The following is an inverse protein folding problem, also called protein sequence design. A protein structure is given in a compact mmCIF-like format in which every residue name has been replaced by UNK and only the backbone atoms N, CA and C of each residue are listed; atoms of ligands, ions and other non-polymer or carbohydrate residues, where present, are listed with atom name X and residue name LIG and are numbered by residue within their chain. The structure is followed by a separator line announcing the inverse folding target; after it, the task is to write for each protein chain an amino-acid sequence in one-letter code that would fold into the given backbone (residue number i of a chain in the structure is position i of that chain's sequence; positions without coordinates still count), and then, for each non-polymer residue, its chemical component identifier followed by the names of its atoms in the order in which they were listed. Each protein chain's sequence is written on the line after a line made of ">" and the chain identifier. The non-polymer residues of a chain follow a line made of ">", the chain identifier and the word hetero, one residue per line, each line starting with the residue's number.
data_IF_975723653753
#
_entry.id   IF_975723653753
#
_cell.length_a   1.000
_cell.length_b   1.000
_cell.length_c   1.000
_cell.angle_alpha   90.00
_cell.angle_beta   90.00
_cell.angle_gamma   90.00
#
_symmetry.space_group_name_H-M   'P 1'
#
loop_
_entity.id
_entity.type
_entity.pdbx_description
1 polymer ?
#
# COMPACT_ATOMS: atom_id res chain seq x y z
N UNK A 1 29.83 -0.94 -29.98
CA UNK A 1 29.10 -0.82 -30.25
C UNK A 1 28.15 -1.32 -28.80
N UNK A 2 27.96 -0.30 -27.89
CA UNK A 2 27.50 -0.64 -26.62
C UNK A 2 26.29 -1.78 -26.50
N UNK A 3 26.69 -3.11 -25.98
CA UNK A 3 25.79 -4.09 -25.51
C UNK A 3 25.17 -3.44 -24.21
N UNK A 4 23.65 -2.99 -24.81
CA UNK A 4 22.44 -2.30 -24.06
C UNK A 4 21.45 -3.56 -24.03
N UNK A 5 21.53 -4.56 -22.94
CA UNK A 5 20.48 -5.41 -22.82
C UNK A 5 19.05 -5.04 -23.30
N UNK A 6 18.78 -5.67 -24.05
CA UNK A 6 16.86 -5.32 -24.64
C UNK A 6 15.98 -5.29 -23.36
N UNK A 7 15.39 -4.15 -22.79
CA UNK A 7 14.54 -4.17 -21.65
C UNK A 7 13.09 -5.29 -21.82
N UNK A 8 12.78 -5.91 -20.32
CA UNK A 8 11.63 -6.85 -20.60
C UNK A 8 10.68 -6.28 -19.28
N UNK A 9 9.98 -5.01 -19.61
CA UNK A 9 9.16 -4.63 -18.65
C UNK A 9 7.81 -5.42 -18.39
N UNK A 10 7.75 -5.64 -16.93
CA UNK A 10 6.65 -6.83 -16.44
C UNK A 10 5.53 -6.56 -16.96
N UNK A 11 5.03 -5.11 -16.85
CA UNK A 11 4.04 -4.52 -16.53
C UNK A 11 3.39 -4.58 -15.77
N UNK A 12 3.65 -5.21 -14.44
CA UNK A 12 3.13 -5.29 -13.18
C UNK A 12 2.87 -4.44 -12.67
N UNK A 13 1.82 -3.91 -12.00
CA UNK A 13 2.02 -2.23 -11.04
C UNK A 13 2.52 -2.72 -10.05
N UNK A 14 3.86 -1.10 -10.13
CA UNK A 14 4.50 -0.97 -9.11
C UNK A 14 5.91 -1.84 -9.25
N UNK A 15 5.95 -2.65 -9.81
CA UNK A 15 7.44 -4.03 -9.83
C UNK A 15 8.25 -3.52 -10.94
N UNK A 16 7.77 -2.56 -11.72
CA UNK A 16 8.64 -2.22 -12.80
C UNK A 16 9.48 -0.87 -12.22
N UNK A 17 8.52 -0.21 -11.66
CA UNK A 17 9.23 1.30 -10.73
C UNK A 17 9.90 1.11 -9.65
N UNK A 18 9.71 -0.73 -8.81
CA UNK A 18 10.70 -0.43 -7.51
C UNK A 18 12.19 -1.23 -8.40
N UNK A 19 11.90 -1.63 -9.50
CA UNK A 19 12.69 -2.45 -9.90
C UNK A 19 13.91 -1.64 -10.87
N UNK A 20 13.56 -0.17 -11.67
CA UNK A 20 14.21 0.66 -12.61
C UNK A 20 14.06 0.10 -14.15
N UNK A 21 12.78 -0.59 -14.76
CA UNK A 21 12.56 -1.11 -16.15
C UNK A 21 11.94 -2.39 -15.82
N UNK A 22 12.06 -3.27 -14.69
CA UNK A 22 11.45 -4.45 -15.02
C UNK A 22 12.70 -5.18 -15.22
N UNK A 23 12.67 -6.31 -15.77
CA UNK A 23 13.60 -7.52 -16.07
C UNK A 23 14.27 -7.02 -17.60
N UNK A 24 15.08 -7.78 -17.68
CA UNK A 24 15.86 -7.69 -19.34
C UNK A 24 15.34 -9.16 -20.09
N UNK A 25 15.42 -8.91 -21.43
CA UNK A 25 15.41 -10.26 -22.88
C UNK A 25 16.45 -11.00 -22.21
N UNK A 26 16.34 -12.69 -22.30
CA UNK A 26 17.01 -13.92 -22.50
C UNK A 26 17.22 -14.11 -20.66
N UNK A 27 16.77 -13.47 -19.63
CA UNK A 27 17.09 -13.75 -17.98
C UNK A 27 16.33 -14.54 -17.78
N UNK A 28 16.74 -16.09 -16.83
CA UNK A 28 16.12 -17.02 -16.34
C UNK A 28 15.78 -15.87 -14.64
N UNK A 29 14.20 -16.02 -14.75
CA UNK A 29 14.19 -15.44 -12.76
C UNK A 29 13.51 -16.19 -12.35
N UNK A 30 13.57 -16.62 -11.02
CA UNK A 30 12.94 -17.63 -10.47
C UNK A 30 12.50 -17.39 -9.26
N UNK A 31 10.97 -17.17 -9.27
CA UNK A 31 9.98 -17.09 -8.07
C UNK A 31 9.94 -18.27 -6.73
N UNK A 32 10.40 -17.64 -5.79
CA UNK A 32 10.39 -19.26 -4.75
C UNK A 32 9.27 -18.42 -3.67
N UNK A 33 8.26 -19.58 -3.06
CA UNK A 33 7.53 -19.20 -2.03
C UNK A 33 6.71 -20.14 -1.13
N UNK A 34 6.66 -20.25 0.34
CA UNK A 34 5.61 -20.84 0.00
C UNK A 34 4.11 -21.10 0.23
N UNK A 35 3.26 -21.91 0.05
CA UNK A 35 1.91 -22.14 -0.33
C UNK A 35 0.83 -21.18 -0.35
N UNK A 36 0.41 -20.49 -1.13
CA UNK A 36 -0.16 -19.52 -1.18
C UNK A 36 -0.04 -18.14 -0.97
N UNK A 37 1.42 -17.90 -0.87
CA UNK A 37 2.35 -16.92 -1.19
C UNK A 37 1.93 -15.96 -2.69
N UNK A 38 1.27 -16.72 -3.98
CA UNK A 38 1.22 -15.76 -5.01
C UNK A 38 2.00 -16.12 -6.16
N UNK A 39 2.59 -16.92 -6.21
CA UNK A 39 3.81 -16.94 -7.12
C UNK A 39 3.45 -17.30 -8.64
N UNK A 40 1.99 -18.46 -8.63
CA UNK A 40 0.90 -18.21 -10.12
C UNK A 40 0.18 -16.99 -10.17
N UNK A 41 0.04 -16.15 -9.62
CA UNK A 41 -0.35 -14.67 -9.33
C UNK A 41 0.38 -13.64 -10.15
N UNK A 42 1.88 -14.09 -9.50
CA UNK A 42 2.99 -13.12 -9.88
C UNK A 42 3.43 -13.39 -11.58
N UNK A 43 3.65 -14.43 -11.50
CA UNK A 43 4.25 -15.41 -13.16
C UNK A 43 2.96 -15.36 -14.00
N UNK A 44 1.83 -14.95 -13.85
CA UNK A 44 0.51 -15.22 -14.57
C UNK A 44 -0.02 -13.38 -14.85
N UNK A 45 0.97 -12.60 -14.33
CA UNK A 45 0.33 -11.55 -13.98
C UNK A 45 1.58 -10.82 -15.30
N UNK A 46 2.86 -11.63 -15.27
CA UNK A 46 3.47 -11.36 -16.47
C UNK A 46 3.67 -11.45 -17.49
N UNK A 47 2.85 -12.56 -17.84
CA UNK A 47 2.26 -13.38 -19.03
C UNK A 47 1.02 -12.03 -19.55
N UNK A 48 -0.11 -12.21 -18.55
CA UNK A 48 -1.09 -11.31 -18.84
C UNK A 48 -0.61 -9.80 -19.64
N UNK A 49 0.16 -8.80 -18.95
CA UNK A 49 0.47 -8.05 -18.94
C UNK A 49 1.30 -7.69 -20.71
N UNK A 50 2.39 -8.49 -20.79
CA UNK A 50 3.36 -8.89 -21.85
C UNK A 50 2.06 -9.27 -23.16
N UNK A 51 1.19 -9.89 -22.68
CA UNK A 51 0.24 -10.40 -24.29
C UNK A 51 -0.56 -8.96 -24.51
N UNK A 52 -1.31 -8.62 -23.33
CA UNK A 52 -2.41 -7.11 -23.35
C UNK A 52 -1.89 -6.16 -23.52
N UNK A 53 -0.48 -5.78 -23.13
CA UNK A 53 0.02 -4.28 -23.10
C UNK A 53 1.35 -4.08 -24.34
N UNK A 54 1.79 -5.14 -24.24
CA UNK A 54 3.39 -5.15 -24.85
C UNK A 54 3.01 -5.80 -26.46
N UNK A 55 1.90 -6.68 -26.79
CA UNK A 55 1.48 -8.01 -27.83
C UNK A 55 2.33 -8.84 -27.94
N UNK A 56 2.98 -8.85 -26.79
CA UNK A 56 4.20 -10.13 -26.73
C UNK A 56 3.70 -11.46 -26.11
N UNK A 57 3.48 -13.07 -27.27
CA UNK A 57 2.82 -14.05 -26.81
C UNK A 57 3.41 -15.06 -25.66
N UNK A 58 2.86 -15.49 -24.86
CA UNK A 58 2.93 -15.72 -23.62
C UNK A 58 3.22 -17.17 -23.88
N UNK A 59 3.47 -18.10 -23.21
CA UNK A 59 3.73 -19.57 -22.96
C UNK A 59 3.73 -19.86 -21.25
N UNK A 60 2.39 -20.43 -21.55
CA UNK A 60 2.09 -20.88 -19.56
C UNK A 60 2.15 -22.57 -19.22
N UNK A 61 3.21 -23.13 -18.35
CA UNK A 61 3.15 -24.30 -18.46
C UNK A 61 3.12 -24.50 -17.31
N UNK A 62 1.98 -25.77 -16.86
CA UNK A 62 1.74 -26.22 -15.42
C UNK A 62 1.32 -27.34 -15.37
N UNK A 63 2.61 -28.04 -13.87
CA UNK A 63 2.74 -29.33 -13.61
C UNK A 63 1.78 -29.99 -12.61
N UNK A 64 0.42 -28.95 -12.13
CA UNK A 64 -0.54 -29.36 -10.86
C UNK A 64 -1.49 -28.35 -11.56
N UNK A 65 -1.79 -27.85 -12.15
CA UNK A 65 -3.30 -26.84 -12.57
C UNK A 65 -4.16 -27.24 -13.69
N UNK A 66 -5.31 -27.46 -13.47
CA UNK A 66 -6.13 -27.66 -15.18
C UNK A 66 -6.02 -26.16 -15.59
N UNK A 67 -6.23 -26.30 -16.75
CA UNK A 67 -6.70 -24.77 -17.99
C UNK A 67 -7.87 -24.59 -17.38
N UNK A 68 -8.86 -25.10 -17.31
CA UNK A 68 -10.16 -24.48 -16.49
C UNK A 68 -10.41 -24.04 -15.33
N UNK A 69 -9.08 -24.54 -13.69
CA UNK A 69 -8.93 -24.08 -12.61
C UNK A 69 -7.95 -22.40 -12.85
N UNK A 70 -7.46 -22.51 -13.81
CA UNK A 70 -6.42 -21.60 -14.05
C UNK A 70 -7.59 -20.12 -14.58
N UNK A 71 -8.04 -20.16 -15.37
CA UNK A 71 -9.02 -19.18 -16.09
C UNK A 71 -9.69 -18.75 -14.85
N UNK A 72 -10.92 -19.67 -14.06
CA UNK A 72 -11.20 -19.02 -13.19
C UNK A 72 -10.83 -18.55 -12.23
N UNK A 73 -9.39 -19.00 -11.21
CA UNK A 73 -8.86 -18.31 -10.36
C UNK A 73 -8.22 -17.10 -10.84
N UNK A 74 -7.71 -16.64 -12.13
CA UNK A 74 -7.07 -15.50 -12.60
C UNK A 74 -8.09 -14.50 -12.56
N UNK A 75 -9.44 -14.79 -13.41
CA UNK A 75 -10.91 -13.92 -13.60
C UNK A 75 -10.71 -13.38 -12.24
N UNK A 76 -11.20 -14.23 -11.46
CA UNK A 76 -11.16 -13.91 -9.90
C UNK A 76 -10.76 -13.34 -9.27
N UNK A 77 -9.60 -12.77 -9.57
CA UNK A 77 -8.55 -11.73 -9.15
C UNK A 77 -8.20 -10.55 -10.13
N UNK A 78 -9.07 -10.62 -11.43
CA UNK A 78 -9.23 -8.90 -12.46
C UNK A 78 -8.54 -10.03 -13.21
N UNK A 79 -7.90 -10.82 -13.77
CA UNK A 79 -6.90 -11.28 -14.96
C UNK A 79 -7.89 -12.07 -15.78
N UNK A 80 -8.45 -11.14 -17.17
CA UNK A 80 -9.33 -12.56 -17.63
C UNK A 80 -8.37 -12.47 -18.78
N UNK A 81 -8.01 -13.96 -19.13
CA UNK A 81 -7.16 -14.59 -20.05
C UNK A 81 -8.13 -15.18 -21.16
N UNK A 82 -9.23 -14.86 -21.37
CA UNK A 82 -10.15 -15.71 -22.19
C UNK A 82 -9.71 -14.89 -23.30
N UNK A 83 -9.88 -13.49 -24.32
CA UNK A 83 -8.85 -12.97 -25.14
C UNK A 83 -8.12 -13.15 -25.53
N UNK A 84 -7.29 -13.53 -24.26
CA UNK A 84 -5.41 -13.61 -24.89
C UNK A 84 -5.56 -14.68 -25.71
N UNK A 85 -6.38 -16.12 -24.90
CA UNK A 85 -6.26 -16.90 -25.68
C UNK A 85 -6.62 -17.40 -26.78
N UNK A 86 -8.17 -16.86 -27.34
CA UNK A 86 -8.97 -16.90 -28.50
C UNK A 86 -8.12 -16.26 -29.12
N UNK A 87 -7.20 -14.88 -29.06
CA UNK A 87 -6.29 -14.70 -29.94
C UNK A 87 -4.80 -14.88 -30.48
N UNK A 88 -4.80 -16.30 -30.18
CA UNK A 88 -3.49 -17.15 -29.34
C UNK A 88 -2.05 -16.64 -29.32
N UNK A 89 -2.98 -15.58 -28.38
CA UNK A 89 -1.35 -14.35 -27.83
C UNK A 89 -0.82 -15.24 -26.38
N UNK A 90 -1.44 -16.12 -25.87
CA UNK A 90 -1.35 -16.89 -24.82
C UNK A 90 -1.68 -18.54 -24.84
N UNK A 91 -0.57 -19.37 -24.81
CA UNK A 91 -1.28 -20.54 -24.91
C UNK A 91 -0.37 -21.27 -23.32
N UNK A 92 -1.66 -21.93 -22.66
CA UNK A 92 -1.47 -22.54 -21.90
C UNK A 92 -1.11 -24.46 -21.87
N UNK A 93 -0.15 -24.93 -21.31
CA UNK A 93 0.18 -25.96 -21.41
C UNK A 93 0.43 -26.99 -20.48
N UNK A 94 -1.09 -27.45 -19.85
CA UNK A 94 -0.59 -28.79 -19.11
C UNK A 94 0.49 -29.82 -19.21
N UNK A 95 1.17 -29.76 -18.16
CA UNK A 95 2.79 -30.60 -18.38
C UNK A 95 2.24 -32.07 -16.90
N UNK A 96 1.80 -33.11 -17.74
CA UNK A 96 2.01 -34.74 -16.81
C UNK A 96 3.44 -34.22 -16.11
N UNK A 97 3.01 -34.70 -14.04
CA UNK A 97 4.62 -34.92 -13.70
C UNK A 97 5.21 -36.37 -14.32
N UNK A 98 6.59 -35.71 -14.71
CA UNK A 98 7.12 -36.91 -15.36
C UNK A 98 8.02 -37.82 -14.43
N UNK A 99 7.25 -39.72 -14.49
CA UNK A 99 7.90 -40.18 -13.75
C UNK A 99 9.01 -40.76 -14.26
N UNK A 100 9.91 -40.40 -15.13
CA UNK A 100 11.32 -40.77 -15.20
C UNK A 100 11.98 -40.01 -16.10
N UNK A 101 13.30 -40.20 -16.57
CA UNK A 101 14.26 -38.85 -17.15
C UNK A 101 14.08 -39.03 -18.36
N UNK A 102 13.51 -40.11 -19.17
CA UNK A 102 13.16 -40.19 -20.40
C UNK A 102 11.92 -39.04 -20.90
N UNK A 103 10.99 -39.31 -19.84
CA UNK A 103 10.35 -38.57 -19.67
C UNK A 103 10.09 -37.17 -19.96
N UNK A 104 10.79 -36.60 -19.02
CA UNK A 104 11.56 -35.30 -18.82
C UNK A 104 11.68 -34.57 -20.12
N UNK A 105 12.98 -35.71 -20.61
CA UNK A 105 13.71 -34.88 -21.90
C UNK A 105 12.25 -34.95 -22.75
N UNK A 106 11.43 -35.40 -23.45
CA UNK A 106 10.72 -35.73 -24.30
C UNK A 106 9.54 -34.70 -23.93
N UNK A 107 9.52 -34.31 -23.14
CA UNK A 107 8.76 -33.31 -22.26
C UNK A 107 9.54 -31.77 -22.49
N UNK A 108 10.60 -31.99 -22.21
CA UNK A 108 11.69 -30.77 -22.67
C UNK A 108 11.44 -30.64 -24.26
N UNK A 109 11.77 -31.34 -24.79
CA UNK A 109 11.88 -31.34 -26.27
C UNK A 109 10.40 -30.75 -26.95
N UNK A 110 9.37 -31.26 -26.35
CA UNK A 110 7.48 -30.65 -26.69
C UNK A 110 7.65 -29.35 -25.99
N UNK A 111 8.00 -28.97 -24.88
CA UNK A 111 7.99 -27.35 -24.16
C UNK A 111 8.77 -26.65 -25.31
N UNK A 112 10.30 -26.62 -26.18
CA UNK A 112 10.87 -26.18 -27.06
C UNK A 112 10.09 -25.78 -28.15
N UNK A 113 9.26 -26.89 -28.77
CA UNK A 113 8.82 -26.93 -29.88
C UNK A 113 7.96 -26.23 -29.55
N UNK A 114 6.98 -25.99 -29.01
CA UNK A 114 5.90 -25.03 -28.64
C UNK A 114 6.03 -23.86 -28.66
N UNK A 115 6.87 -23.76 -28.03
CA UNK A 115 7.72 -22.16 -27.73
C UNK A 115 7.91 -21.59 -28.68
N UNK A 116 8.95 -22.33 -29.74
CA UNK A 116 8.68 -21.92 -31.12
C UNK A 116 7.82 -21.44 -32.03
N UNK A 117 7.04 -22.40 -31.80
CA UNK A 117 5.55 -22.47 -32.88
C UNK A 117 5.01 -20.96 -32.43
N UNK A 118 4.91 -20.50 -31.09
CA UNK A 118 3.93 -19.59 -31.03
C UNK A 118 4.86 -18.16 -30.87
N UNK A 119 6.30 -18.30 -31.53
CA UNK A 119 7.30 -17.69 -30.97
C UNK A 119 7.35 -16.81 -29.56
N UNK A 120 7.01 -17.54 -28.77
CA UNK A 120 7.16 -17.26 -27.04
C UNK A 120 8.02 -16.31 -27.16
N UNK A 121 7.79 -14.86 -26.42
CA UNK A 121 8.50 -13.88 -25.93
C UNK A 121 8.54 -13.73 -24.35
N UNK A 122 7.73 -14.28 -23.56
CA UNK A 122 7.28 -14.30 -22.38
C UNK A 122 6.86 -15.99 -22.18
N UNK A 123 7.88 -16.51 -21.25
CA UNK A 123 7.86 -17.87 -20.66
C UNK A 123 7.54 -18.29 -19.23
N UNK A 124 6.58 -19.09 -18.88
CA UNK A 124 6.07 -19.17 -16.95
C UNK A 124 6.02 -20.43 -16.96
N UNK A 125 6.95 -21.33 -15.88
CA UNK A 125 6.80 -22.83 -15.74
C UNK A 125 6.26 -23.00 -14.27
N UNK A 126 5.05 -23.05 -13.57
CA UNK A 126 4.63 -23.22 -12.69
C UNK A 126 3.95 -24.63 -12.36
N UNK A 127 4.85 -25.39 -11.72
CA UNK A 127 6.22 -25.67 -10.66
C UNK A 127 6.83 -26.05 -11.41
N UNK A 128 8.50 -26.04 -11.19
CA UNK A 128 9.36 -27.04 -11.31
C UNK A 128 9.79 -27.59 -10.53
N UNK A 129 8.25 -27.61 -8.53
CA UNK A 129 8.87 -27.91 -7.66
C UNK A 129 8.58 -30.12 -7.83
N UNK A 130 8.21 -30.28 -8.84
CA UNK A 130 8.02 -31.78 -8.93
C UNK A 130 9.14 -32.74 -9.60
N UNK A 131 9.32 -31.68 -10.30
CA UNK A 131 10.35 -32.36 -11.10
C UNK A 131 12.07 -32.38 -10.78
N UNK A 132 11.92 -31.37 -9.52
CA UNK A 132 13.27 -31.48 -8.74
C UNK A 132 12.92 -32.38 -7.77
N UNK A 133 11.98 -33.04 -7.21
CA UNK A 133 11.85 -34.71 -6.92
C UNK A 133 12.55 -35.78 -7.41
N UNK A 134 12.61 -35.38 -8.73
CA UNK A 134 13.45 -36.98 -9.22
C UNK A 134 15.01 -36.99 -9.04
N UNK A 135 15.53 -37.99 -8.67
CA UNK A 135 16.66 -37.89 -8.27
C UNK A 135 17.85 -38.47 -9.29
N UNK A 136 19.06 -38.01 -9.54
CA UNK A 136 19.73 -37.42 -8.36
C UNK A 136 19.15 -35.24 -8.29
N UNK A 137 18.72 -35.07 -7.41
CA UNK A 137 18.49 -33.28 -7.86
C UNK A 137 19.87 -32.65 -8.50
N UNK A 138 20.47 -32.79 -8.09
CA UNK A 138 21.59 -31.56 -8.72
C UNK A 138 21.85 -31.63 -10.36
N UNK A 139 21.47 -33.17 -10.35
CA UNK A 139 21.78 -33.25 -12.28
C UNK A 139 20.46 -32.71 -12.60
N UNK A 140 19.23 -32.84 -12.35
CA UNK A 140 17.88 -32.46 -12.88
C UNK A 140 18.07 -31.08 -12.46
N UNK A 141 18.40 -30.03 -12.06
CA UNK A 141 18.57 -28.88 -11.51
C UNK A 141 19.53 -28.69 -12.70
N UNK A 142 20.97 -29.36 -13.02
CA UNK A 142 21.84 -28.70 -14.23
C UNK A 142 21.03 -29.10 -15.62
N UNK A 143 20.26 -29.89 -15.98
CA UNK A 143 19.54 -30.71 -17.23
C UNK A 143 18.74 -29.35 -17.72
N UNK A 144 17.48 -28.62 -16.91
CA UNK A 144 16.54 -28.10 -16.29
C UNK A 144 16.77 -26.54 -17.22
N UNK A 145 18.18 -26.10 -16.44
CA UNK A 145 19.12 -25.23 -16.31
C UNK A 145 19.44 -24.54 -17.63
N UNK A 146 20.08 -25.84 -18.11
CA UNK A 146 20.90 -25.42 -19.66
C UNK A 146 19.60 -25.35 -20.36
N UNK A 147 19.28 -26.79 -20.33
CA UNK A 147 17.55 -26.78 -21.37
C UNK A 147 16.67 -25.00 -21.45
N UNK A 148 16.21 -24.59 -20.33
CA UNK A 148 15.90 -23.19 -20.20
C UNK A 148 16.47 -22.13 -20.73
N UNK A 149 18.07 -21.90 -20.30
CA UNK A 149 18.74 -20.99 -20.66
C UNK A 149 18.78 -20.81 -22.24
N UNK A 150 19.00 -22.48 -22.86
CA UNK A 150 19.33 -22.12 -24.14
C UNK A 150 17.81 -21.56 -24.79
N UNK A 151 16.61 -22.51 -24.46
CA UNK A 151 15.23 -21.77 -24.71
C UNK A 151 15.58 -20.21 -24.57
N UNK A 152 15.69 -19.55 -23.34
CA UNK A 152 15.70 -18.15 -23.34
C UNK A 152 16.39 -17.43 -24.40
N UNK A 153 17.56 -18.19 -24.78
CA UNK A 153 18.75 -17.39 -25.41
C UNK A 153 18.22 -17.69 -26.81
N UNK A 154 17.61 -18.84 -27.55
CA UNK A 154 17.19 -18.61 -28.64
C UNK A 154 15.57 -17.91 -29.27
N UNK A 155 14.95 -18.26 -28.03
CA UNK A 155 13.51 -17.48 -28.61
C UNK A 155 13.74 -15.71 -28.30
N UNK A 156 15.23 -15.70 -27.40
CA UNK A 156 15.40 -14.41 -26.91
C UNK A 156 14.15 -13.77 -25.89
N UNK A 157 13.70 -15.26 -25.20
CA UNK A 157 12.14 -14.70 -24.55
C UNK A 157 12.81 -14.68 -22.83
N UNK A 158 12.09 -14.24 -22.03
CA UNK A 158 12.27 -14.04 -20.28
C UNK A 158 11.70 -14.82 -20.20
N UNK A 159 12.04 -15.88 -19.27
CA UNK A 159 11.70 -17.01 -18.50
C UNK A 159 11.21 -16.82 -17.23
N UNK A 160 10.30 -17.35 -16.37
CA UNK A 160 9.91 -17.37 -15.16
C UNK A 160 9.49 -18.74 -14.56
N UNK A 161 10.09 -19.05 -13.77
CA UNK A 161 9.91 -20.45 -12.79
C UNK A 161 9.52 -20.17 -11.55
N UNK A 162 8.77 -20.82 -11.37
CA UNK A 162 7.92 -21.14 -9.57
C UNK A 162 8.32 -22.43 -9.03
N UNK A 163 9.29 -21.97 -7.80
CA UNK A 163 9.38 -23.25 -6.90
C UNK A 163 8.76 -22.83 -5.40
N UNK A 164 7.93 -24.09 -5.29
CA UNK A 164 7.55 -24.05 -3.61
C UNK A 164 8.75 -24.05 -2.57
N UNK A 165 9.02 -23.31 -1.32
CA UNK A 165 9.73 -23.74 -0.37
C UNK A 165 9.14 -24.32 0.86
N UNK A 166 9.09 -25.46 1.78
CA UNK A 166 9.01 -25.80 2.98
C UNK A 166 8.44 -25.20 3.73
N UNK A 167 7.15 -25.19 4.24
CA UNK A 167 6.54 -24.63 5.72
C UNK A 167 7.64 -24.82 6.66
N UNK A 168 7.77 -23.38 7.49
CA UNK A 168 8.80 -23.31 8.29
C UNK A 168 10.38 -23.02 8.47
N UNK A 169 10.91 -23.01 6.93
CA UNK A 169 11.64 -22.45 6.37
C UNK A 169 12.07 -21.05 6.44
N UNK A 170 12.46 -20.59 7.65
CA UNK A 170 13.28 -19.02 7.06
C UNK A 170 14.28 -18.91 6.20
N UNK A 171 14.90 -19.95 5.99
CA UNK A 171 16.35 -20.04 5.06
C UNK A 171 15.61 -20.71 4.10
N UNK A 172 16.24 -19.85 2.55
CA UNK A 172 15.73 -20.34 1.18
C UNK A 172 17.08 -21.54 1.64
N UNK A 173 16.28 -22.50 1.46
CA UNK A 173 17.16 -23.91 1.56
C UNK A 173 17.91 -23.57 0.37
N UNK A 174 19.21 -24.69 0.71
CA UNK A 174 20.43 -25.02 0.19
C UNK A 174 19.91 -24.66 -1.51
N UNK A 175 19.07 -25.83 -1.70
CA UNK A 175 18.33 -25.83 -2.77
C UNK A 175 18.11 -25.10 -3.92
N UNK A 176 17.86 -23.38 -3.73
CA UNK A 176 17.35 -22.33 -4.11
C UNK A 176 18.73 -22.02 -4.65
N UNK A 177 19.43 -21.37 -3.81
CA UNK A 177 21.00 -21.03 -4.61
C UNK A 177 21.83 -21.62 -5.66
N UNK A 178 21.41 -23.22 -5.34
CA UNK A 178 22.09 -23.97 -6.42
C UNK A 178 21.74 -23.84 -7.95
N UNK A 179 20.47 -23.44 -7.77
CA UNK A 179 19.91 -22.70 -9.32
C UNK A 179 19.88 -21.53 -9.38
N UNK A 180 20.83 -21.45 -10.00
CA UNK A 180 21.94 -20.17 -10.86
C UNK A 180 20.75 -19.49 -11.66
N UNK A 181 20.10 -18.35 -11.06
CA UNK A 181 19.21 -17.48 -12.14
C UNK A 181 19.89 -16.54 -12.47
N UNK A 182 19.49 -15.78 -13.48
CA UNK A 182 19.78 -13.95 -13.77
C UNK A 182 18.98 -13.34 -12.58
N UNK A 183 17.67 -13.82 -12.23
CA UNK A 183 16.70 -13.36 -10.90
C UNK A 183 16.65 -14.36 -10.17
N UNK A 184 16.16 -13.67 -8.66
CA UNK A 184 15.80 -14.57 -7.80
C UNK A 184 14.66 -13.56 -6.71
N UNK A 185 13.35 -14.20 -6.71
CA UNK A 185 12.50 -13.65 -6.05
C UNK A 185 11.76 -14.58 -5.18
N UNK A 186 12.06 -13.61 -4.14
CA UNK A 186 10.95 -14.71 -2.75
C UNK A 186 9.48 -13.70 -2.61
N UNK A 187 8.64 -14.70 -2.23
CA UNK A 187 7.25 -14.19 -1.66
C UNK A 187 6.52 -14.52 -0.45
N UNK A 188 6.66 -14.14 0.81
CA UNK A 188 6.58 -14.57 1.71
C UNK A 188 5.16 -13.90 2.54
N UNK A 189 5.01 -14.88 2.89
CA UNK A 189 3.88 -14.42 3.87
C UNK A 189 4.00 -14.61 5.19
N UNK A 190 3.74 -12.74 5.65
CA UNK A 190 4.30 -12.72 7.25
C UNK A 190 2.84 -12.79 8.21
N UNK A 191 3.00 -14.09 8.74
CA UNK A 191 2.00 -13.59 10.14
C UNK A 191 2.58 -13.37 11.62
N UNK A 192 1.70 -12.27 12.05
CA UNK A 192 2.16 -11.87 13.36
C UNK A 192 0.55 -12.11 14.26
N UNK A 193 1.25 -12.43 15.28
CA UNK A 193 -0.20 -13.05 16.54
C UNK A 193 -1.78 -12.50 16.33
N UNK A 194 -1.14 -11.12 16.35
CA UNK A 194 -2.51 -10.14 16.77
C UNK A 194 -2.53 -9.43 15.36
N UNK A 195 -1.71 -9.25 14.58
CA UNK A 195 -2.36 -8.71 13.41
C UNK A 195 -2.30 -9.15 12.27
N UNK A 196 -3.31 -8.79 10.92
CA UNK A 196 -3.49 -9.14 9.61
C UNK A 196 -2.55 -9.75 8.66
N UNK A 197 -2.35 -11.05 8.32
CA UNK A 197 -0.65 -11.48 7.67
C UNK A 197 -0.78 -10.52 6.18
N UNK A 198 0.21 -10.08 6.02
CA UNK A 198 0.39 -9.95 4.77
C UNK A 198 1.62 -10.01 4.60
N UNK A 199 1.60 -9.78 2.73
CA UNK A 199 2.87 -10.62 1.65
C UNK A 199 3.79 -9.57 1.70
N UNK A 200 5.08 -10.13 1.71
CA UNK A 200 6.52 -9.73 1.48
C UNK A 200 6.81 -9.91 0.21
N UNK A 201 7.26 -9.20 -0.95
CA UNK A 201 8.67 -9.67 -1.94
C UNK A 201 9.64 -9.31 -1.75
N UNK A 202 10.34 -10.35 -1.44
CA UNK A 202 12.32 -10.20 -1.21
C UNK A 202 12.92 -9.99 -2.51
N UNK A 203 13.71 -9.33 -3.25
CA UNK A 203 14.45 -9.59 -4.54
C UNK A 203 15.73 -10.14 -4.19
N UNK A 204 16.32 -11.17 -3.59
CA UNK A 204 17.28 -11.53 -3.78
C UNK A 204 18.69 -11.00 -4.35
N UNK A 205 18.25 -11.31 -5.88
CA UNK A 205 19.05 -11.06 -6.64
C UNK A 205 18.26 -10.48 -8.42
N UNK A 206 19.06 -9.86 -8.86
CA UNK A 206 18.41 -9.23 -9.81
C UNK A 206 19.62 -8.57 -10.92
N UNK A 207 20.05 -9.11 -12.08
CA UNK A 207 21.14 -9.25 -12.76
C UNK A 207 21.09 -8.17 -13.50
N UNK A 208 22.00 -6.73 -14.05
CA UNK A 208 21.66 -5.60 -14.55
C UNK A 208 20.96 -4.42 -13.84
N UNK A 209 20.34 -4.93 -12.96
CA UNK A 209 19.61 -3.90 -12.22
C UNK A 209 19.94 -3.22 -11.23
N UNK A 210 20.48 -1.92 -10.47
CA UNK A 210 20.24 -2.09 -9.14
C UNK A 210 19.35 -1.37 -8.65
N UNK A 211 19.21 -1.95 -7.42
CA UNK A 211 18.15 -1.96 -6.51
C UNK A 211 18.57 -1.44 -5.33
N UNK A 212 17.01 0.24 -4.74
CA UNK A 212 17.89 0.42 -3.90
C UNK A 212 17.40 -0.64 -2.74
N UNK A 213 16.05 -1.02 -2.61
CA UNK A 213 15.72 -1.76 -1.58
C UNK A 213 15.29 -3.24 -2.60
N UNK A 214 15.52 -3.92 -1.22
CA UNK A 214 15.64 -5.42 -1.79
C UNK A 214 14.21 -6.12 -1.24
N UNK A 215 13.28 -5.15 -0.23
CA UNK A 215 12.08 -5.69 0.48
C UNK A 215 11.07 -5.37 -0.10
N UNK A 216 9.54 -5.39 -0.45
CA UNK A 216 8.31 -5.14 -0.54
C UNK A 216 7.32 -5.53 -0.33
N UNK A 217 6.19 -4.47 0.20
CA UNK A 217 4.83 -5.33 0.24
C UNK A 217 4.27 -5.11 -1.13
N UNK A 218 3.46 -6.55 -1.30
CA UNK A 218 2.57 -6.86 -2.18
C UNK A 218 1.07 -7.18 -2.15
N UNK A 219 0.05 -6.96 -2.77
CA UNK A 219 -1.21 -7.38 -2.84
C UNK A 219 -1.58 -8.44 -4.21
N UNK A 220 -2.67 -9.11 -3.81
CA UNK A 220 -3.39 -10.15 -4.81
C UNK A 220 -4.82 -9.50 -4.65
N UNK A 221 -5.27 -9.64 -5.99
CA UNK A 221 -6.96 -9.35 -6.15
C UNK A 221 -7.09 -8.09 -7.04
N UNK A 222 -8.43 -8.28 -6.95
CA UNK A 222 -9.34 -7.22 -8.27
C UNK A 222 -8.52 -5.69 -7.73
N UNK A 223 -8.55 -4.18 -8.73
CA UNK A 223 -8.66 -4.90 -10.11
C UNK A 223 -7.18 -5.10 -10.95
N UNK A 224 -6.31 -5.33 -10.06
CA UNK A 224 -4.72 -5.37 -10.51
C UNK A 224 -4.26 -7.04 -10.53
N UNK A 225 -5.04 -7.97 -10.07
CA UNK A 225 -3.95 -9.96 -10.17
C UNK A 225 -3.21 -9.57 -9.28
N UNK A 226 -1.91 -8.78 -9.19
CA UNK A 226 -1.08 -8.54 -8.48
C UNK A 226 -0.39 -7.37 -8.82
N UNK A 227 -0.02 -6.50 -7.79
CA UNK A 227 0.53 -5.35 -7.43
C UNK A 227 1.87 -5.13 -6.56
N UNK A 228 2.99 -4.65 -6.65
CA UNK A 228 3.40 -4.07 -5.60
C UNK A 228 3.30 -3.03 -5.09
N UNK A 229 3.80 -3.15 -3.99
CA UNK A 229 3.41 -1.67 -3.19
C UNK A 229 4.59 -0.95 -3.09
N UNK A 230 5.33 0.35 -4.24
CA UNK A 230 6.59 0.75 -4.20
C UNK A 230 6.52 1.58 -2.98
N UNK A 231 8.00 1.40 -1.93
CA UNK A 231 7.72 2.72 -0.87
C UNK A 231 7.84 3.49 -1.51
N UNK A 232 7.21 4.76 -1.18
CA UNK A 232 6.87 5.74 -1.51
C UNK A 232 8.19 6.75 -1.38
N UNK A 233 8.36 7.68 -1.84
CA UNK A 233 9.59 8.96 -1.94
C UNK A 233 10.66 8.52 -2.93
N UNK A 234 10.12 8.77 -4.48
CA UNK A 234 11.09 9.08 -5.50
C UNK A 234 11.24 9.77 -6.32
N UNK A 235 9.48 10.71 -6.14
CA UNK A 235 10.06 12.16 -6.94
C UNK A 235 10.41 13.67 -5.84
N UNK A 236 11.26 14.01 -6.80
CA UNK A 236 11.23 15.48 -6.28
C UNK A 236 9.80 16.28 -6.55
N UNK A 237 9.18 16.43 -5.43
CA UNK A 237 7.42 16.73 -5.53
C UNK A 237 7.64 18.02 -4.54
N UNK A 238 6.97 19.28 -5.65
CA UNK A 238 7.09 20.46 -4.84
C UNK A 238 5.80 20.70 -4.11
N UNK A 239 5.61 21.28 -3.23
CA UNK A 239 4.66 20.89 -2.12
C UNK A 239 3.68 21.91 -2.77
N UNK A 240 2.34 21.79 -2.74
CA UNK A 240 1.50 22.82 -3.11
C UNK A 240 1.14 23.71 -1.97
N UNK A 241 1.71 24.32 -0.36
CA UNK A 241 1.64 24.75 0.37
C UNK A 241 1.06 26.05 0.10
N UNK A 242 0.06 26.84 0.40
CA UNK A 242 0.01 27.94 -0.03
C UNK A 242 -0.42 28.54 1.80
N UNK A 243 0.58 29.68 1.55
CA UNK A 243 1.00 30.03 3.31
C UNK A 243 -0.08 31.28 3.80
N UNK A 244 -0.66 31.87 2.72
CA UNK A 244 -1.46 32.99 2.62
C UNK A 244 -2.72 32.15 2.94
N UNK A 245 -3.12 30.81 2.87
CA UNK A 245 -4.35 30.79 3.17
C UNK A 245 -4.30 29.73 4.20
N UNK A 246 -5.57 30.09 4.70
CA UNK A 246 -6.12 28.89 5.98
C UNK A 246 -7.35 28.06 5.88
N UNK A 247 -7.19 27.33 6.76
CA UNK A 247 -8.41 26.69 7.04
C UNK A 247 -8.14 26.62 9.07
N UNK A 248 -9.31 27.14 9.10
CA UNK A 248 -10.31 27.95 10.65
C UNK A 248 -10.52 26.23 11.50
N UNK A 249 -9.87 26.70 12.54
CA UNK A 249 -10.14 25.18 13.78
C UNK A 249 -11.66 25.20 14.19
N UNK A 250 -12.32 26.25 13.54
CA UNK A 250 -13.70 26.77 14.20
C UNK A 250 -13.96 26.83 15.49
N UNK A 251 -12.78 27.33 16.15
CA UNK A 251 -12.61 27.86 17.30
C UNK A 251 -11.65 28.93 17.66
N UNK A 252 -12.31 30.25 17.82
CA UNK A 252 -11.67 31.45 17.82
C UNK A 252 -10.28 31.55 18.49
N UNK A 253 -10.30 31.32 19.54
CA UNK A 253 -8.68 31.32 20.76
C UNK A 253 -8.30 30.55 20.03
N UNK A 254 -8.56 29.33 19.32
CA UNK A 254 -7.30 28.27 18.85
C UNK A 254 -6.95 29.16 17.46
N UNK A 255 -7.63 29.48 16.72
CA UNK A 255 -7.22 30.49 15.53
C UNK A 255 -6.14 31.25 15.94
N UNK A 256 -6.74 32.11 17.06
CA UNK A 256 -5.42 33.58 17.10
C UNK A 256 -4.30 32.58 17.97
N UNK A 257 -4.41 31.77 18.45
CA UNK A 257 -2.81 31.10 18.54
C UNK A 257 -2.40 30.21 17.38
N UNK A 258 -2.50 29.93 16.46
CA UNK A 258 -2.36 29.54 15.12
C UNK A 258 -2.16 31.14 14.18
N UNK A 259 -2.44 31.58 14.91
CA UNK A 259 -2.18 33.04 13.80
C UNK A 259 -3.02 33.09 12.27
N UNK A 260 -4.54 32.49 12.82
CA UNK A 260 -5.50 32.95 12.01
C UNK A 260 -5.98 31.39 11.61
N UNK A 261 -5.84 30.23 12.25
CA UNK A 261 -5.76 29.10 11.62
C UNK A 261 -4.66 27.83 11.03
N UNK A 262 -5.29 27.16 10.54
CA UNK A 262 -4.11 25.87 9.83
C UNK A 262 -3.89 26.38 8.67
N UNK A 263 -2.73 26.77 8.57
CA UNK A 263 -2.14 26.59 6.68
C UNK A 263 -2.59 25.89 6.04
N UNK A 264 -3.18 26.18 4.75
CA UNK A 264 -3.71 25.30 3.79
C UNK A 264 -2.89 24.39 3.24
N UNK A 265 -3.08 23.05 3.24
CA UNK A 265 -2.29 22.07 2.61
C UNK A 265 -0.90 21.51 3.46
N UNK A 266 -1.16 22.01 4.84
CA UNK A 266 -0.53 21.12 5.90
C UNK A 266 -0.71 19.76 6.74
N UNK A 267 -0.24 19.65 7.30
CA UNK A 267 -0.94 18.69 8.28
C UNK A 267 -0.98 18.91 9.15
N UNK A 268 -1.86 17.96 10.47
CA UNK A 268 -2.18 18.88 11.70
C UNK A 268 -2.39 17.28 12.67
N UNK A 269 -1.91 17.42 13.28
CA UNK A 269 -2.04 16.54 14.41
C UNK A 269 -2.85 16.53 15.68
N UNK A 270 -3.87 15.67 16.32
CA UNK A 270 -4.37 16.26 17.43
C UNK A 270 -4.66 15.24 18.24
N UNK A 271 -3.57 15.41 19.28
CA UNK A 271 -3.31 14.12 20.09
C UNK A 271 -3.92 14.28 21.31
N UNK A 272 -4.56 13.02 22.07
CA UNK A 272 -5.18 13.16 23.60
C UNK A 272 -5.47 12.07 23.97
N UNK A 273 -6.23 12.16 25.18
CA UNK A 273 -6.72 10.35 25.82
C UNK A 273 -8.50 10.52 25.38
N UNK A 274 -8.71 9.42 25.58
CA UNK A 274 -10.64 9.26 25.20
C UNK A 274 -10.82 10.46 26.36
N UNK A 275 -12.32 11.06 25.95
CA UNK A 275 -12.94 11.57 26.26
C UNK A 275 -12.62 13.34 26.36
N UNK A 276 -10.95 13.38 25.77
CA UNK A 276 -10.65 15.06 25.97
C UNK A 276 -10.93 15.75 25.09
N UNK A 277 -11.95 15.52 23.75
CA UNK A 277 -12.79 16.40 22.94
C UNK A 277 -11.94 16.26 21.49
N UNK A 278 -11.57 15.22 21.35
CA UNK A 278 -10.65 15.20 19.93
C UNK A 278 -11.79 15.28 18.77
N UNK A 279 -12.85 14.10 19.02
CA UNK A 279 -14.06 14.03 17.95
C UNK A 279 -14.81 14.94 18.13
N UNK A 280 -14.94 16.50 19.20
CA UNK A 280 -15.98 17.56 19.12
C UNK A 280 -14.93 18.69 18.55
N UNK A 281 -13.97 18.56 18.85
CA UNK A 281 -13.30 19.89 17.98
C UNK A 281 -13.09 19.18 16.53
N UNK A 282 -12.74 18.08 15.97
CA UNK A 282 -12.77 17.53 14.63
C UNK A 282 -14.05 17.62 13.93
N UNK A 283 -15.14 17.47 14.36
CA UNK A 283 -16.66 17.88 14.14
C UNK A 283 -16.58 19.65 14.19
N UNK A 284 -16.36 20.10 14.93
CA UNK A 284 -16.78 21.89 15.06
C UNK A 284 -16.08 22.04 13.55
N UNK A 285 -14.80 21.59 13.49
CA UNK A 285 -13.53 22.12 12.43
C UNK A 285 -14.69 21.52 11.40
N UNK A 286 -14.71 20.45 11.24
CA UNK A 286 -15.20 19.96 9.63
C UNK A 286 -16.74 21.37 9.41
N UNK A 287 -17.65 21.58 10.18
CA UNK A 287 -18.68 21.95 10.36
C UNK A 287 -18.59 23.67 10.06
N UNK A 288 -17.73 24.00 10.47
CA UNK A 288 -17.31 25.29 10.45
C UNK A 288 -16.68 25.44 9.22
N UNK A 289 -15.50 24.82 8.63
CA UNK A 289 -15.43 24.66 7.36
C UNK A 289 -16.29 24.59 6.02
N UNK A 290 -17.17 23.89 6.32
CA UNK A 290 -18.10 23.48 4.98
C UNK A 290 -19.06 24.48 5.17
N UNK A 291 -19.75 24.99 6.44
CA UNK A 291 -20.09 26.11 6.28
C UNK A 291 -19.72 27.90 5.50
N UNK A 292 -18.29 27.30 5.44
CA UNK A 292 -17.24 28.25 4.78
C UNK A 292 -16.66 27.96 3.45
N UNK A 293 -18.06 26.89 2.72
CA UNK A 293 -17.44 26.58 1.10
C UNK A 293 -16.59 26.11 1.08
N UNK A 294 -15.70 25.62 2.03
CA UNK A 294 -14.29 24.36 2.01
C UNK A 294 -15.90 23.23 1.65
N UNK A 295 -14.99 22.07 0.99
CA UNK A 295 -15.45 20.52 0.71
C UNK A 295 -14.34 19.98 1.59
N UNK A 296 -15.18 19.13 2.53
CA UNK A 296 -14.55 18.67 3.63
C UNK A 296 -14.99 17.12 3.55
N UNK A 297 -13.88 16.39 3.83
CA UNK A 297 -14.44 14.89 4.17
C UNK A 297 -14.04 14.49 5.47
N UNK A 298 -14.63 14.29 5.69
CA UNK A 298 -14.24 13.62 7.65
C UNK A 298 -14.59 11.85 7.46
N UNK A 299 -13.55 11.30 7.70
CA UNK A 299 -13.35 10.02 7.57
C UNK A 299 -13.28 9.60 9.26
N UNK A 300 -14.31 8.30 9.73
CA UNK A 300 -14.20 8.32 10.76
C UNK A 300 -13.52 6.87 11.14
N UNK A 301 -13.14 6.09 11.92
CA UNK A 301 -11.98 4.79 12.12
C UNK A 301 -12.71 4.29 13.31
N UNK A 302 -13.57 4.73 14.03
CA UNK A 302 -13.73 4.21 15.70
C UNK A 302 -15.42 4.59 15.35
N UNK A 303 -16.21 5.25 15.15
CA UNK A 303 -17.65 6.03 15.35
C UNK A 303 -18.12 5.69 14.08
N UNK A 304 -19.44 5.08 14.16
CA UNK A 304 -20.68 5.12 13.01
C UNK A 304 -21.18 6.73 12.26
N UNK A 305 -21.52 6.87 11.39
CA UNK A 305 -21.90 7.87 10.77
C UNK A 305 -22.77 8.36 11.65
N UNK A 306 -23.70 7.48 12.10
CA UNK A 306 -25.62 7.92 12.50
C UNK A 306 -24.81 8.68 14.22
N UNK A 307 -24.26 8.25 15.01
CA UNK A 307 -23.23 8.57 16.13
C UNK A 307 -23.18 10.12 16.05
N UNK A 308 -22.46 10.31 14.96
CA UNK A 308 -21.19 11.55 14.53
C UNK A 308 -22.29 12.41 13.90
N UNK A 309 -22.89 12.40 13.18
CA UNK A 309 -24.58 13.16 13.03
C UNK A 309 -25.27 13.91 14.39
N UNK A 310 -25.55 12.41 15.26
CA UNK A 310 -26.16 12.99 16.98
C UNK A 310 -25.26 13.99 17.32
N UNK A 311 -23.76 13.93 17.19
CA UNK A 311 -22.91 14.63 18.09
C UNK A 311 -22.48 15.90 17.24
N UNK A 312 -22.64 16.58 16.34
CA UNK A 312 -22.95 17.40 15.46
C UNK A 312 -24.50 17.89 15.70
N UNK A 313 -25.44 17.39 15.93
CA UNK A 313 -26.91 17.74 16.14
C UNK A 313 -26.32 18.57 17.81
N UNK A 314 -25.74 17.58 18.63
CA UNK A 314 -25.60 18.01 20.08
C UNK A 314 -24.42 19.20 19.82
N UNK A 315 -23.68 19.38 18.99
CA UNK A 315 -23.15 20.62 19.06
C UNK A 315 -23.78 21.42 17.64
N UNK A 316 -24.59 21.75 17.84
CA UNK A 316 -25.81 22.75 17.09
C UNK A 316 -25.84 22.85 15.96
N UNK A 317 -25.24 21.86 15.10
CA UNK A 317 -25.26 22.13 13.54
C UNK A 317 -26.20 20.75 13.13
N UNK A 318 -26.75 21.34 12.12
CA UNK A 318 -28.18 20.43 10.47
C UNK A 318 -27.27 19.87 10.37
N UNK A 319 -26.99 18.07 9.87
CA UNK A 319 -26.16 17.51 9.62
C UNK A 319 -26.70 17.47 7.82
N UNK A 320 -27.57 17.77 7.75
CA UNK A 320 -28.26 17.74 6.19
C UNK A 320 -27.59 18.83 5.64
N UNK A 321 -27.66 20.05 6.08
CA UNK A 321 -27.30 21.33 5.56
C UNK A 321 -26.09 21.24 5.16
N UNK A 322 -25.25 20.77 6.44
CA UNK A 322 -23.35 20.66 6.23
C UNK A 322 -23.44 19.44 4.81
N UNK A 323 -23.88 18.70 4.81
CA UNK A 323 -23.94 17.63 3.53
C UNK A 323 -24.06 18.07 2.56
N UNK A 324 -25.49 19.45 2.35
CA UNK A 324 -25.21 19.73 0.73
C UNK A 324 -24.25 21.18 0.70
N UNK A 325 -24.13 21.52 2.09
CA UNK A 325 -23.01 22.45 1.90
C UNK A 325 -21.01 21.90 1.52
N UNK A 326 -20.98 20.37 1.41
CA UNK A 326 -20.27 20.04 1.00
C UNK A 326 -19.33 19.22 2.68
N UNK A 327 -19.94 18.82 3.79
CA UNK A 327 -19.20 18.00 4.63
C UNK A 327 -19.42 16.60 4.21
N UNK A 328 -18.85 15.87 3.67
CA UNK A 328 -19.08 13.87 3.60
C UNK A 328 -18.44 13.39 4.93
N UNK A 329 -19.47 12.35 5.44
CA UNK A 329 -18.98 11.95 6.53
C UNK A 329 -19.27 10.18 6.37
N UNK A 330 -18.18 9.89 5.80
CA UNK A 330 -17.68 8.50 6.33
C UNK A 330 -17.46 7.59 7.42
N UNK A 331 -17.71 6.31 7.19
CA UNK A 331 -16.85 5.26 8.20
C UNK A 331 -16.54 4.27 7.94
N UNK A 332 -14.93 3.74 7.80
CA UNK A 332 -14.24 2.88 7.60
C UNK A 332 -13.98 2.07 8.74
N UNK A 333 -14.60 0.54 8.75
CA UNK A 333 -13.94 -0.07 9.48
C UNK A 333 -12.59 -0.67 9.53
N UNK A 334 -11.68 -0.09 10.24
CA UNK A 334 -10.26 -0.78 10.15
C UNK A 334 -9.24 -2.31 9.81
N UNK A 335 -10.46 -2.92 10.11
CA UNK A 335 -10.44 -4.35 9.94
C UNK A 335 -10.44 -5.23 8.52
N UNK A 336 -11.38 -3.84 7.51
CA UNK A 336 -11.98 -4.33 6.62
C UNK A 336 -11.06 -3.66 5.16
N UNK A 337 -9.92 -2.85 5.99
CA UNK A 337 -8.93 -2.32 5.29
C UNK A 337 -7.83 -2.87 5.19
N UNK A 338 -7.18 -4.03 3.62
CA UNK A 338 -6.14 -3.97 3.52
C UNK A 338 -5.24 -3.26 3.06
N UNK A 339 -3.27 -3.17 3.52
CA UNK A 339 -2.73 -2.19 2.75
C UNK A 339 -3.07 -1.37 1.63
N UNK A 340 -3.57 -2.06 0.18
CA UNK A 340 -4.38 -1.77 -0.82
C UNK A 340 -5.19 -0.60 -0.89
N UNK A 341 -6.36 -0.99 -0.20
CA UNK A 341 -7.39 -0.51 -0.07
C UNK A 341 -7.36 0.67 1.19
N UNK A 342 -6.14 0.95 1.72
CA UNK A 342 -5.34 2.34 2.02
C UNK A 342 -5.33 2.93 0.73
N UNK A 343 -4.02 2.54 0.54
CA UNK A 343 -3.64 3.10 -0.50
C UNK A 343 -4.50 3.45 -1.63
N UNK A 344 -5.28 2.50 -2.35
CA UNK A 344 -6.50 2.99 -2.98
C UNK A 344 -7.17 3.92 -2.40
N UNK A 345 -7.71 3.77 -1.42
CA UNK A 345 -8.70 4.96 -0.67
C UNK A 345 -7.80 6.88 -1.02
N UNK A 346 -6.74 6.49 -0.59
CA UNK A 346 -6.07 7.93 -0.20
C UNK A 346 -6.00 8.10 -1.71
N UNK A 347 -5.41 7.04 -3.15
CA UNK A 347 -5.45 7.71 -3.99
C UNK A 347 -6.80 8.36 -4.86
N UNK A 348 -7.70 7.77 -4.59
CA UNK A 348 -9.69 7.90 -4.56
C UNK A 348 -9.68 9.38 -3.77
N UNK A 349 -9.57 9.31 -2.93
CA UNK A 349 -9.98 10.57 -1.76
C UNK A 349 -8.99 11.48 -2.28
N UNK A 350 -7.62 11.34 -2.43
CA UNK A 350 -6.90 12.24 -3.26
C UNK A 350 -6.80 13.03 -4.91
N UNK A 351 -7.82 11.82 -5.19
CA UNK A 351 -8.33 12.33 -6.72
C UNK A 351 -9.43 12.83 -7.08
N UNK A 352 -10.11 13.39 -5.64
CA UNK A 352 -10.99 14.13 -6.25
C UNK A 352 -10.69 15.78 -5.84
N UNK A 353 -10.54 16.44 -7.41
CA UNK A 353 -10.26 17.78 -7.02
C UNK A 353 -11.07 18.83 -6.27
N UNK A 354 -11.74 18.47 -6.06
CA UNK A 354 -12.58 19.95 -5.12
C UNK A 354 -12.21 19.73 -3.40
N UNK A 355 -11.72 18.39 -3.16
CA UNK A 355 -11.79 18.36 -1.48
C UNK A 355 -10.55 19.47 -1.30
N UNK A 356 -10.70 20.01 -0.18
CA UNK A 356 -9.60 21.10 0.40
C UNK A 356 -9.17 20.48 2.21
N UNK A 357 -9.97 20.54 3.18
CA UNK A 357 -9.86 19.53 4.16
C UNK A 357 -10.30 18.15 4.15
N UNK A 358 -9.03 17.28 4.52
CA UNK A 358 -9.66 15.95 5.50
C UNK A 358 -9.42 16.07 6.39
N UNK A 359 -10.27 15.17 7.25
CA UNK A 359 -10.21 15.03 9.07
C UNK A 359 -10.47 13.52 8.89
N UNK A 360 -9.54 12.96 9.71
CA UNK A 360 -9.82 11.56 9.62
C UNK A 360 -9.31 11.34 11.43
N UNK A 361 -10.60 10.55 11.70
CA UNK A 361 -10.61 10.67 13.47
C UNK A 361 -10.54 9.17 13.58
N UNK A 362 -9.57 8.65 14.71
CA UNK A 362 -9.31 7.90 15.30
C UNK A 362 -8.25 6.85 14.39
N UNK A 363 -6.97 7.29 14.06
CA UNK A 363 -6.16 6.71 13.26
C UNK A 363 -4.86 5.68 14.25
N UNK A 364 -5.38 5.35 15.61
CA UNK A 364 -5.11 4.49 16.61
C UNK A 364 -5.59 3.56 16.19
N UNK A 365 -6.24 3.44 15.35
CA UNK A 365 -6.90 2.09 15.59
C UNK A 365 -6.14 1.47 14.29
N UNK A 366 -5.41 2.21 13.54
CA UNK A 366 -4.55 1.63 12.40
C UNK A 366 -3.67 1.28 12.80
N UNK A 367 -3.40 1.73 14.24
CA UNK A 367 -1.96 0.85 14.17
C UNK A 367 -2.33 -0.01 14.83
N UNK A 368 -3.13 -0.47 15.56
CA UNK A 368 -3.31 -2.16 16.52
C UNK A 368 -3.33 -3.10 14.50
N UNK A 369 -3.85 -2.83 13.42
CA UNK A 369 -4.27 -3.82 12.42
C UNK A 369 -2.97 -4.09 11.55
N UNK A 370 -2.03 -2.79 11.50
CA UNK A 370 -0.72 -2.75 10.43
C UNK A 370 0.49 -2.61 11.69
N UNK A 371 0.42 -2.17 12.57
CA UNK A 371 1.85 -2.32 13.67
C UNK A 371 2.94 -1.29 13.46
N UNK A 372 3.98 -1.88 12.79
CA UNK A 372 5.14 -0.96 12.00
C UNK A 372 4.79 -0.62 11.15
N UNK A 373 4.01 -0.64 10.22
CA UNK A 373 3.51 -0.47 9.05
C UNK A 373 2.71 1.54 8.89
N UNK A 374 2.01 1.33 10.32
CA UNK A 374 1.17 2.49 10.75
C UNK A 374 2.14 3.63 10.30
N UNK A 375 3.38 4.08 11.22
CA UNK A 375 3.80 5.09 10.78
C UNK A 375 4.08 5.16 8.81
N UNK A 376 4.07 4.49 8.51
CA UNK A 376 4.61 4.30 6.72
C UNK A 376 3.14 4.92 6.20
N UNK A 377 1.84 4.62 6.45
CA UNK A 377 0.70 5.22 6.19
C UNK A 377 0.03 6.44 6.78
N UNK A 378 0.75 7.15 7.89
CA UNK A 378 0.84 8.65 7.93
C UNK A 378 1.29 9.29 7.48
N UNK A 379 3.02 8.65 6.82
CA UNK A 379 4.06 9.70 6.46
C UNK A 379 3.39 10.20 4.67
N UNK A 380 2.79 8.63 4.37
CA UNK A 380 2.65 8.96 3.24
C UNK A 380 0.94 9.27 2.46
N UNK A 381 -0.26 9.36 3.57
CA UNK A 381 -0.88 10.09 3.81
C UNK A 381 -0.86 11.76 3.44
N UNK A 382 0.43 12.02 4.38
CA UNK A 382 0.81 13.66 4.46
C UNK A 382 1.23 14.35 3.91
N UNK A 383 2.33 12.97 2.85
CA UNK A 383 2.86 13.23 1.81
C UNK A 383 1.68 13.72 0.42
N UNK A 384 1.43 12.84 0.29
CA UNK A 384 0.02 13.00 -1.04
C UNK A 384 -0.69 13.92 -0.89
N UNK A 385 -0.87 14.11 0.59
CA UNK A 385 -2.09 15.45 1.04
C UNK A 385 -1.35 16.67 0.51
N UNK A 386 0.04 16.77 0.58
CA UNK A 386 0.90 18.40 0.56
C UNK A 386 0.95 18.38 -0.87
N UNK A 387 1.28 17.16 -2.16
CA UNK A 387 1.42 17.22 -2.85
C UNK A 387 0.40 17.47 -3.93
N UNK A 388 -1.25 17.73 -3.24
CA UNK A 388 -2.44 17.93 -3.66
C UNK A 388 -2.91 19.43 -3.13
N UNK A 389 -1.92 19.82 -2.29
CA UNK A 389 -2.44 21.08 -1.53
C UNK A 389 -3.98 20.72 -0.76
N UNK A 390 -4.10 19.68 -0.23
CA UNK A 390 -5.18 19.25 0.60
C UNK A 390 -4.49 19.35 2.10
N UNK A 391 -5.68 20.11 3.05
CA UNK A 391 -5.17 19.78 4.37
C UNK A 391 -5.83 18.58 5.07
N UNK A 392 -4.62 18.29 5.70
CA UNK A 392 -4.84 16.89 7.05
C UNK A 392 -5.13 16.91 7.94
N UNK A 393 -6.19 16.59 8.73
CA UNK A 393 -6.03 16.18 10.28
C UNK A 393 -6.19 15.60 10.32
N UNK A 394 -5.61 14.65 11.57
CA UNK A 394 -5.20 13.55 12.03
C UNK A 394 -5.42 13.50 13.51
N UNK A 395 -6.45 12.86 13.75
CA UNK A 395 -6.10 12.27 15.72
C UNK A 395 -5.57 10.99 16.18
N UNK A 396 -5.08 11.49 17.05
CA UNK A 396 -4.36 10.01 17.88
C UNK A 396 -4.71 10.05 19.30
N UNK A 397 -4.82 8.71 20.16
CA UNK A 397 -4.93 8.67 21.12
C UNK A 397 -3.44 8.76 21.95
N UNK A 398 -2.29 8.96 21.52
CA UNK A 398 -0.97 9.20 21.97
C UNK A 398 -0.41 10.57 22.27
N UNK A 399 -0.07 10.81 23.61
CA UNK A 399 0.45 12.21 23.35
C UNK A 399 2.01 12.17 23.03
N UNK A 400 2.53 12.81 22.28
CA UNK A 400 3.72 12.94 21.78
C UNK A 400 4.77 13.31 22.59
N UNK A 401 4.33 13.92 24.07
CA UNK A 401 5.13 14.67 25.35
C UNK A 401 5.62 12.61 25.64
N UNK A 402 4.86 11.98 25.70
CA UNK A 402 5.20 10.54 26.03
C UNK A 402 5.95 10.15 25.21
N UNK A 403 7.70 9.70 25.58
CA UNK A 403 8.64 9.34 25.18
C UNK A 403 8.74 8.48 23.58
N UNK A 404 7.48 7.36 23.77
CA UNK A 404 7.55 6.07 23.17
C UNK A 404 7.12 6.68 21.81
N UNK A 405 6.63 8.01 21.64
CA UNK A 405 6.09 8.62 20.50
C UNK A 405 6.63 9.93 19.67
N UNK A 406 8.07 9.71 20.02
CA UNK A 406 8.43 11.01 19.11
C UNK A 406 8.51 10.93 17.64
N UNK A 407 8.47 9.50 16.78
CA UNK A 407 8.54 9.25 15.44
C UNK A 407 7.44 10.18 14.84
N UNK A 408 6.35 9.92 15.79
CA UNK A 408 4.86 10.43 15.24
C UNK A 408 4.54 11.73 15.00
N UNK A 409 5.20 12.79 15.49
CA UNK A 409 5.85 14.50 16.07
C UNK A 409 6.59 14.66 14.61
N UNK A 410 7.00 13.46 13.35
CA UNK A 410 7.54 13.89 12.32
C UNK A 410 6.97 13.40 11.64
N UNK A 411 5.26 13.10 11.15
CA UNK A 411 4.48 13.18 10.42
C UNK A 411 3.44 14.61 9.73
N UNK A 412 3.76 15.15 11.36
CA UNK A 412 2.54 16.37 10.74
C UNK A 412 3.55 17.59 10.72
N UNK A 413 2.95 18.47 10.55
CA UNK A 413 3.58 20.34 10.92
C UNK A 413 2.99 20.99 11.72
N UNK A 414 1.84 20.41 12.19
CA UNK A 414 1.36 21.35 13.64
C UNK A 414 1.08 20.10 14.75
N UNK A 415 1.13 20.52 15.77
CA UNK A 415 0.48 19.34 16.94
C UNK A 415 -0.01 19.98 17.54
N UNK A 416 -1.41 19.71 18.03
CA UNK A 416 -2.21 20.38 19.07
C UNK A 416 -2.73 18.98 20.35
N UNK A 417 -2.27 19.66 21.19
CA UNK A 417 -2.48 18.19 22.34
C UNK A 417 -3.71 18.57 23.17
N UNK A 418 -4.44 17.55 23.43
CA UNK A 418 -6.05 18.00 24.45
C UNK A 418 -5.29 17.04 25.67
N UNK A 419 -5.77 17.55 26.53
CA UNK A 419 -5.57 16.56 27.95
C UNK A 419 -6.79 17.10 29.00
N UNK A 420 -6.13 16.35 30.15
CA UNK A 420 -6.73 17.08 31.21
C UNK A 420 -5.65 17.49 32.46
N UNK A 421 -6.35 18.25 33.48
CA UNK A 421 -5.65 18.82 34.41
C UNK A 421 -6.89 18.93 35.63
N UNK A 422 -6.02 18.13 36.54
CA UNK A 422 -6.66 18.43 37.60
C UNK A 422 -6.54 19.93 38.65
N UNK A 423 -7.76 20.22 38.83
CA UNK A 423 -7.68 21.60 39.73
C UNK A 423 -8.73 21.83 41.20
N UNK A 424 -8.44 22.28 41.71
CA UNK A 424 -9.30 22.07 43.27
C UNK A 424 -10.46 21.19 42.92
N UNK A 425 -10.51 19.66 42.67
CA UNK A 425 -11.03 18.50 42.55
C UNK A 425 -12.00 18.44 41.35
N UNK A 426 -11.81 19.20 40.16
CA UNK A 426 -12.77 19.32 39.52
C UNK A 426 -11.19 19.10 38.27
N UNK A 427 -11.91 18.20 37.51
CA UNK A 427 -10.88 17.91 35.88
C UNK A 427 -11.46 18.68 35.07
N UNK A 428 -10.78 19.60 34.73
CA UNK A 428 -10.66 20.10 33.34
C UNK A 428 -9.92 20.11 32.21
N UNK A 429 -10.47 20.19 30.75
CA UNK A 429 -9.79 19.96 29.64
C UNK A 429 -8.72 21.11 29.32
N UNK A 430 -7.75 20.61 28.63
CA UNK A 430 -6.73 21.79 28.36
C UNK A 430 -6.75 21.36 26.53
N UNK A 431 -6.25 22.78 26.75
CA UNK A 431 -5.31 22.47 24.92
C UNK A 431 -4.12 22.99 24.79
N UNK A 432 -3.63 22.66 24.09
CA UNK A 432 -1.77 22.90 23.98
C UNK A 432 -1.53 22.83 22.45
N UNK A 433 -1.19 24.15 21.75
CA UNK A 433 -0.17 23.88 20.26
C UNK A 433 1.09 23.86 20.84
N UNK A 434 1.61 22.08 20.47
CA UNK A 434 2.88 21.96 20.73
C UNK A 434 3.95 22.33 19.75
N UNK A 435 3.28 22.00 18.10
CA UNK A 435 3.95 22.59 17.31
C UNK A 435 3.52 23.01 15.86
N UNK A 436 3.61 24.34 15.30
CA UNK A 436 3.44 24.86 14.60
C UNK A 436 4.01 25.65 13.12
N UNK A 437 4.47 24.61 12.37
CA UNK A 437 5.53 24.78 11.31
C UNK A 437 5.17 26.03 10.75
N UNK A 438 6.08 27.05 10.33
CA UNK A 438 5.90 28.13 9.42
C UNK A 438 5.09 29.28 9.83
N UNK A 439 4.53 29.16 11.66
CA UNK A 439 4.29 29.86 12.44
C UNK A 439 5.27 29.97 13.34
N UNK A 440 5.46 31.05 14.16
CA UNK A 440 6.07 31.43 15.71
C UNK A 440 4.88 31.35 16.71
N UNK A 441 4.85 30.20 17.62
CA UNK A 441 3.81 30.22 18.45
C UNK A 441 4.50 30.12 20.19
N UNK A 442 3.73 30.64 20.97
CA UNK A 442 4.02 30.55 22.50
C UNK A 442 2.83 29.21 23.05
N UNK A 443 3.93 28.43 23.72
CA UNK A 443 3.04 27.02 23.66
C UNK A 443 2.96 26.86 25.12
N UNK A 444 1.58 27.74 25.73
CA UNK A 444 0.97 28.21 26.64
C UNK A 444 -0.31 27.15 26.67
N UNK A 445 -0.78 26.56 27.75
CA UNK A 445 -2.11 25.78 28.22
C UNK A 445 -3.11 26.31 27.87
N UNK A 446 -4.43 26.31 27.61
CA UNK A 446 -5.70 26.62 27.81
C UNK A 446 -6.57 25.61 28.19
N UNK A 447 -7.87 26.51 28.57
CA UNK A 447 -8.91 25.31 28.92
C UNK A 447 -9.95 25.36 27.96
N UNK A 448 -10.23 24.04 27.47
CA UNK A 448 -11.27 23.65 26.19
C UNK A 448 -12.68 23.66 27.31
N UNK A 449 -13.66 24.72 26.70
CA UNK A 449 -14.44 24.86 27.36
C UNK A 449 -15.60 24.47 26.14
N UNK A 450 -16.88 23.72 27.08
CA UNK A 450 -18.29 23.76 25.66
C UNK A 450 -19.34 24.97 26.83
N UNK A 451 -19.63 25.33 25.56
CA UNK A 451 -20.23 27.23 25.88
C UNK A 451 -21.61 27.01 24.60
N UNK A 452 -22.93 26.42 25.39
CA UNK A 452 -24.27 26.77 24.24
C UNK A 452 -23.69 25.76 23.33
N UNK A 453 -23.14 24.69 23.42
CA UNK A 453 -23.52 23.60 22.82
C UNK A 453 -21.89 23.56 21.41
N UNK A 454 -21.45 24.98 21.71
CA UNK A 454 -20.30 24.73 21.19
C UNK A 454 -18.90 24.47 22.20
N UNK A 455 -17.66 24.22 21.49
CA UNK A 455 -16.64 23.81 22.05
C UNK A 455 -16.05 25.48 21.90
N UNK A 456 -14.89 25.81 22.84
CA UNK A 456 -14.57 27.35 22.66
C UNK A 456 -13.08 26.94 23.44
N UNK A 457 -12.53 28.37 23.56
CA UNK A 457 -10.86 27.92 24.22
C UNK A 457 -10.91 29.45 24.75
N UNK A 458 -10.20 29.08 25.90
CA UNK A 458 -10.13 30.37 27.22
C UNK A 458 -8.65 30.26 27.75
N UNK A 459 -8.43 31.43 27.87
CA UNK A 459 -7.14 31.49 28.97
C UNK A 459 -6.87 31.13 30.45
N UNK A 460 -5.97 30.56 31.05
CA UNK A 460 -6.02 30.27 32.68
C UNK A 460 -5.89 31.69 33.57
N UNK A 461 -6.74 32.16 34.38
CA UNK A 461 -6.86 33.13 35.26
C UNK A 461 -5.45 33.20 35.60
N UNK A 462 -4.43 32.78 35.61
CA UNK A 462 -3.50 33.48 36.64
C UNK A 462 -2.40 33.57 35.04
N UNK A 463 -2.97 34.26 34.23
CA UNK A 463 -2.02 35.11 33.35
C UNK A 463 -2.40 36.18 32.81
N UNK A 464 -3.25 36.92 33.81
CA UNK A 464 -3.37 37.86 34.09
C UNK A 464 -2.43 39.30 34.37
#
# INVERSE_FOLDING_TARGET
>A
MSNVLEECPTGIPGFDTVTGGGFFRGQLILVAGNPGSGKTSFSAKFIYEGARRFGEPGLIISTGESFKEFLFYMKGIGMDFHPLVDKEMVRYIELPVPTSREALMTLSEKLVSEAIKIKARRIVIDSLTPLLALNPPAEVRAILRNALKTLSQTLNATIIVTIEMPYGSERVGVDVEEFVTDGVIKLCLVGREIATPYRVMEILKLRGRSLARTKYQYEIGKPYGFKVLPHSFTQKAVSKIERSKRITTGLSGLDEIMKGGIIKGTTTLISGPPGSGKTLLLLQMAAENALRGEKVQFISLEEPKQQLEETLRFLGYDAKSLDEKGLEIMFLNPRELTTSSIYNFIDVLLGKESISLIIIDGVTSLRREYGEGFLRILKDLSFNSKLRGVTLVLSILESPLNGNSSYISTVADNIIELGFREENNRVSRTLLVLKSRMNWIDSTYRKLVLKDGRLGVERYADEC
#
